data_IF_828770247256
#
_entry.id   IF_828770247256
#
_cell.length_a   1.000
_cell.length_b   1.000
_cell.length_c   1.000
_cell.angle_alpha   90.00
_cell.angle_beta   90.00
_cell.angle_gamma   90.00
#
_symmetry.space_group_name_H-M   'P 1'
#
loop_
_entity.id
_entity.type
_entity.pdbx_description
1 polymer ?
#
# COMPACT_ATOMS: atom_id res chain seq x y z
N UNK A 1 -21.13 19.78 -11.34
CA UNK A 1 -21.46 18.82 -11.28
C UNK A 1 -19.82 17.69 -11.16
N UNK A 2 -19.04 18.05 -11.13
CA UNK A 2 -17.74 16.96 -11.21
C UNK A 2 -17.49 17.00 -9.70
N UNK A 3 -17.65 17.84 -8.65
CA UNK A 3 -17.12 17.60 -7.54
C UNK A 3 -17.91 16.79 -6.58
N UNK A 4 -19.14 16.45 -7.11
CA UNK A 4 -20.33 15.69 -6.59
C UNK A 4 -19.81 14.26 -6.78
N UNK A 5 -19.54 13.91 -8.02
CA UNK A 5 -18.78 12.95 -8.96
C UNK A 5 -17.35 11.99 -7.65
N UNK A 6 -16.50 12.78 -7.62
CA UNK A 6 -15.65 12.74 -6.79
C UNK A 6 -15.83 12.54 -5.32
N UNK A 7 -17.15 13.61 -4.65
CA UNK A 7 -17.15 13.02 -3.54
C UNK A 7 -17.96 11.68 -3.31
N UNK A 8 -18.37 11.55 -4.12
CA UNK A 8 -19.19 10.03 -4.13
C UNK A 8 -18.54 8.95 -3.85
N UNK A 9 -17.64 9.05 -5.36
CA UNK A 9 -16.46 8.06 -5.22
C UNK A 9 -15.60 7.87 -4.12
N UNK A 10 -15.31 8.96 -3.70
CA UNK A 10 -14.26 9.10 -2.27
C UNK A 10 -15.27 8.19 -1.48
N UNK A 11 -16.35 8.40 -0.98
CA UNK A 11 -17.11 7.72 0.09
C UNK A 11 -17.30 6.31 -0.09
N UNK A 12 -17.99 6.09 -1.55
CA UNK A 12 -17.92 4.63 -1.76
C UNK A 12 -16.69 3.45 -1.87
N UNK A 13 -15.40 4.19 -1.95
CA UNK A 13 -13.94 3.46 -2.00
C UNK A 13 -13.96 3.40 -0.22
N UNK A 14 -14.18 4.70 0.48
CA UNK A 14 -13.99 4.56 2.21
C UNK A 14 -15.30 3.63 2.89
N UNK A 15 -16.46 3.23 2.67
CA UNK A 15 -17.22 2.24 2.49
C UNK A 15 -16.64 0.47 2.31
N UNK A 16 -16.04 0.82 0.92
CA UNK A 16 -15.81 -0.59 0.78
C UNK A 16 -14.32 -1.32 1.27
N UNK A 17 -13.61 -0.19 1.40
CA UNK A 17 -12.37 -0.62 2.38
C UNK A 17 -12.85 -0.50 3.87
N UNK A 18 -13.47 0.16 4.44
CA UNK A 18 -13.89 -0.52 5.83
C UNK A 18 -14.99 -1.52 6.06
N UNK A 19 -15.75 -1.94 5.22
CA UNK A 19 -16.37 -3.10 5.19
C UNK A 19 -15.39 -4.19 5.00
N UNK A 20 -14.26 -4.36 4.29
CA UNK A 20 -13.23 -5.39 3.62
C UNK A 20 -12.59 -5.55 5.14
N UNK A 21 -11.97 -4.54 5.63
CA UNK A 21 -11.05 -4.46 6.56
C UNK A 21 -12.17 -5.00 7.96
N UNK A 22 -13.84 -4.42 7.90
CA UNK A 22 -14.46 -5.45 9.24
C UNK A 22 -14.65 -6.72 8.90
N UNK A 23 -14.83 -7.18 7.70
CA UNK A 23 -15.41 -8.49 6.98
C UNK A 23 -13.65 -9.37 6.92
N UNK A 24 -12.66 -9.05 7.17
CA UNK A 24 -10.84 -9.66 7.04
C UNK A 24 -10.24 -9.92 8.55
N UNK A 25 -10.75 -8.68 9.37
CA UNK A 25 -10.39 -8.78 10.90
C UNK A 25 -10.47 -9.72 11.55
N UNK A 26 -11.60 -10.45 11.92
CA UNK A 26 -12.34 -11.60 12.68
C UNK A 26 -12.16 -12.55 11.53
N UNK A 27 -11.52 -12.93 10.24
CA UNK A 27 -11.34 -13.81 9.61
C UNK A 27 -9.88 -14.47 10.04
N UNK A 28 -8.90 -13.25 10.05
CA UNK A 28 -7.57 -13.07 10.38
C UNK A 28 -6.89 -13.47 11.83
N UNK A 29 -8.10 -13.30 12.73
CA UNK A 29 -8.14 -13.96 14.26
C UNK A 29 -8.44 -15.07 14.10
N UNK A 30 -9.77 -15.66 13.75
CA UNK A 30 -10.14 -16.84 13.59
C UNK A 30 -9.18 -17.69 12.78
N UNK A 31 -8.40 -17.73 12.37
CA UNK A 31 -7.35 -18.07 11.19
C UNK A 31 -6.04 -18.83 12.42
N UNK A 32 -6.27 -17.91 13.40
CA UNK A 32 -5.17 -18.43 14.08
C UNK A 32 -5.22 -19.83 15.17
N UNK A 33 -6.62 -20.25 15.14
CA UNK A 33 -7.14 -21.31 15.44
C UNK A 33 -6.13 -22.40 14.90
N UNK A 34 -5.98 -21.99 13.36
CA UNK A 34 -4.94 -23.91 12.65
C UNK A 34 -3.84 -23.83 12.88
N UNK A 35 -2.80 -23.19 13.69
CA UNK A 35 -1.99 -23.11 14.25
C UNK A 35 -1.88 -23.93 15.06
N UNK A 36 -2.92 -24.43 15.99
CA UNK A 36 -2.77 -25.53 17.24
C UNK A 36 -3.79 -26.52 16.76
N UNK A 37 -4.91 -26.81 15.14
CA UNK A 37 -5.11 -27.66 14.70
C UNK A 37 -5.05 -27.00 13.15
N UNK A 38 -4.09 -27.92 12.93
CA UNK A 38 -3.90 -27.40 10.91
C UNK A 38 -4.98 -28.11 10.33
N UNK A 39 -5.39 -29.08 10.83
CA UNK A 39 -6.71 -30.15 9.82
C UNK A 39 -8.29 -29.17 10.03
N UNK A 40 -8.27 -27.98 10.49
CA UNK A 40 -9.72 -27.39 11.04
C UNK A 40 -9.27 -26.67 10.19
N UNK A 41 -11.42 -27.20 8.83
CA UNK A 41 -11.22 -25.80 7.74
C UNK A 41 -11.79 -24.12 9.25
N UNK A 42 -10.86 -23.33 8.01
CA UNK A 42 -11.01 -21.97 8.50
C UNK A 42 -12.09 -21.44 7.60
N UNK A 43 -12.80 -20.18 7.62
CA UNK A 43 -13.29 -19.13 7.29
C UNK A 43 -13.15 -18.55 5.58
N UNK A 44 -12.14 -18.77 6.14
CA UNK A 44 -11.60 -18.21 4.27
C UNK A 44 -11.47 -19.54 3.18
N UNK A 45 -10.98 -20.78 4.03
CA UNK A 45 -11.34 -22.05 3.19
C UNK A 45 -12.55 -22.18 2.87
N UNK A 46 -13.52 -22.11 3.53
CA UNK A 46 -15.24 -22.08 3.36
C UNK A 46 -15.29 -21.04 1.99
N UNK A 47 -15.21 -19.86 2.54
CA UNK A 47 -15.33 -18.50 1.19
C UNK A 47 -14.69 -19.21 0.22
N UNK A 48 -13.26 -19.31 -0.20
CA UNK A 48 -12.25 -19.61 -1.35
C UNK A 48 -13.48 -20.97 -2.02
N UNK A 49 -13.76 -22.13 -1.55
CA UNK A 49 -14.57 -23.15 -1.70
C UNK A 49 -15.67 -23.15 -2.43
N UNK A 50 -16.48 -21.93 -1.61
CA UNK A 50 -18.12 -21.28 -1.89
C UNK A 50 -17.84 -20.51 -3.38
N UNK A 51 -16.68 -19.82 -3.39
CA UNK A 51 -16.66 -18.77 -4.67
C UNK A 51 -15.63 -19.26 -5.96
N UNK A 52 -14.69 -19.99 -5.39
CA UNK A 52 -13.75 -20.45 -6.48
C UNK A 52 -14.19 -22.12 -6.84
N UNK A 53 -13.26 -22.67 -6.05
CA UNK A 53 -13.37 -24.26 -6.19
C UNK A 53 -13.29 -24.68 -4.87
N UNK A 54 -13.76 -25.98 -5.01
CA UNK A 54 -13.40 -27.03 -3.28
C UNK A 54 -12.23 -27.73 -3.63
N UNK A 55 -11.59 -28.55 -4.25
CA UNK A 55 -10.65 -28.80 -3.97
C UNK A 55 -9.22 -27.99 -4.66
N UNK A 56 -9.23 -26.90 -4.65
CA UNK A 56 -8.05 -25.75 -5.05
C UNK A 56 -8.27 -25.36 -3.35
N UNK A 57 -9.47 -25.24 -2.94
CA UNK A 57 -9.34 -24.62 -1.16
C UNK A 57 -8.85 -25.79 -0.22
N UNK A 58 -8.56 -26.86 -0.36
CA UNK A 58 -7.93 -27.41 0.24
C UNK A 58 -6.76 -28.57 -0.23
N UNK A 59 -6.60 -28.31 -1.26
CA UNK A 59 -5.69 -29.03 -1.59
C UNK A 59 -4.04 -28.56 -1.89
N UNK A 60 -3.24 -29.04 -2.39
CA UNK A 60 -2.15 -28.52 -2.56
C UNK A 60 -1.99 -27.18 -3.04
N UNK A 61 -1.47 -26.40 -2.77
CA UNK A 61 -0.89 -25.10 -3.09
C UNK A 61 -1.95 -24.10 -2.48
N UNK A 62 -2.64 -24.42 -1.71
CA UNK A 62 -3.97 -23.72 -1.12
C UNK A 62 -3.43 -23.08 0.52
N UNK A 63 -4.29 -21.93 1.41
CA UNK A 63 -3.55 -21.46 2.21
C UNK A 63 -4.05 -22.18 3.18
N UNK A 64 -4.85 -23.51 2.66
CA UNK A 64 -5.01 -24.53 4.06
C UNK A 64 -4.39 -25.42 4.26
N UNK A 65 -3.10 -25.52 3.06
CA UNK A 65 -2.12 -26.74 3.36
C UNK A 65 -0.76 -25.99 4.01
N UNK A 66 -1.00 -24.61 3.74
CA UNK A 66 0.51 -23.81 4.56
C UNK A 66 0.23 -23.98 6.00
N UNK A 67 -0.87 -23.90 6.76
CA UNK A 67 -1.01 -23.52 8.06
C UNK A 67 -0.69 -25.05 8.62
N UNK A 68 -0.73 -26.58 8.33
CA UNK A 68 -0.31 -27.22 8.41
C UNK A 68 1.04 -27.54 8.28
N UNK A 69 1.73 -26.84 7.78
CA UNK A 69 3.47 -26.57 7.68
C UNK A 69 3.68 -25.27 8.75
N UNK A 70 4.65 -24.51 8.06
CA UNK A 70 5.48 -23.93 8.25
C UNK A 70 4.75 -22.59 9.30
N UNK A 71 3.16 -22.23 9.46
CA UNK A 71 2.94 -21.30 10.20
C UNK A 71 2.47 -22.31 11.26
N UNK A 72 2.06 -23.50 11.61
CA UNK A 72 2.18 -24.32 12.77
C UNK A 72 3.44 -24.41 13.64
N UNK A 73 4.23 -24.55 12.96
CA UNK A 73 5.67 -24.62 13.29
C UNK A 73 6.33 -23.27 14.04
N UNK A 74 6.05 -22.41 13.45
CA UNK A 74 6.26 -20.69 13.67
C UNK A 74 4.47 -20.39 14.60
N UNK A 75 4.19 -20.87 15.35
CA UNK A 75 2.67 -20.64 15.75
C UNK A 75 2.70 -19.39 16.68
N UNK A 76 3.69 -19.04 17.59
CA UNK A 76 3.60 -18.11 18.46
C UNK A 76 3.82 -16.89 17.80
N UNK A 77 5.07 -16.59 16.65
CA UNK A 77 5.19 -15.33 16.00
C UNK A 77 3.77 -15.05 15.11
N UNK A 78 3.41 -16.44 14.19
CA UNK A 78 2.25 -16.04 13.56
C UNK A 78 1.05 -15.51 14.38
N UNK A 79 1.02 -16.18 15.55
CA UNK A 79 0.02 -15.81 16.02
C UNK A 79 -0.24 -14.55 17.02
N UNK A 80 0.86 -13.95 17.23
CA UNK A 80 0.92 -12.44 17.35
C UNK A 80 1.17 -11.43 15.64
N UNK A 81 1.47 -12.00 15.15
CA UNK A 81 1.20 -11.33 13.56
C UNK A 81 -0.11 -11.16 13.27
N UNK A 82 -0.56 -12.62 12.93
CA UNK A 82 -2.16 -12.54 13.04
C UNK A 82 -3.19 -12.06 13.31
N UNK A 83 -3.03 -12.25 14.61
CA UNK A 83 -4.53 -11.43 15.39
C UNK A 83 -3.92 -10.26 15.21
N UNK A 84 -2.69 -9.28 16.00
CA UNK A 84 -2.26 -8.13 15.92
C UNK A 84 -2.85 -7.54 14.74
N UNK A 85 -2.51 -7.87 13.59
CA UNK A 85 -2.45 -7.62 11.91
C UNK A 85 -3.99 -7.20 11.94
N UNK A 86 -4.78 -8.04 12.39
CA UNK A 86 -6.35 -8.29 11.89
C UNK A 86 -7.05 -7.47 12.56
N UNK A 87 -6.62 -7.33 14.15
CA UNK A 87 -7.27 -6.06 14.75
C UNK A 87 -6.88 -5.09 14.38
N UNK A 88 -5.45 -3.98 14.09
CA UNK A 88 -4.88 -2.91 13.45
C UNK A 88 -5.88 -2.79 12.67
N UNK A 89 -5.86 -3.73 11.43
CA UNK A 89 -6.51 -3.45 10.17
C UNK A 89 -8.00 -2.75 10.59
N UNK A 90 -8.93 -3.41 11.28
CA UNK A 90 -9.93 -2.58 11.60
C UNK A 90 -9.66 -1.38 12.66
N UNK A 91 -8.97 -1.41 13.35
CA UNK A 91 -8.83 -0.11 14.22
C UNK A 91 -7.95 0.94 13.32
N UNK A 92 -7.42 0.55 12.61
CA UNK A 92 -6.90 1.71 11.52
C UNK A 92 -8.22 2.15 10.07
N UNK A 93 -8.89 1.68 10.23
CA UNK A 93 -9.99 1.75 9.30
C UNK A 93 -11.10 2.63 9.94
N UNK A 94 -11.11 2.38 11.47
CA UNK A 94 -12.13 3.32 12.17
C UNK A 94 -11.49 4.87 12.55
N UNK A 95 -10.18 4.71 12.64
CA UNK A 95 -9.47 6.15 12.65
C UNK A 95 -9.09 6.39 11.49
N UNK A 96 -9.88 6.43 10.24
CA UNK A 96 -10.32 7.56 9.57
C UNK A 96 -11.78 8.09 9.13
N UNK A 97 -12.18 7.76 10.38
CA UNK A 97 -13.68 8.14 10.31
C UNK A 97 -13.94 9.49 10.88
N UNK A 98 -14.49 10.36 10.22
CA UNK A 98 -15.16 11.50 10.73
C UNK A 98 -15.46 11.73 12.00
N UNK A 99 -16.23 10.96 12.73
CA UNK A 99 -16.94 10.78 14.13
C UNK A 99 -15.74 10.46 15.21
N UNK A 100 -15.39 9.30 14.78
CA UNK A 100 -13.79 9.10 15.84
C UNK A 100 -13.06 10.77 15.60
N UNK A 101 -12.39 11.31 15.01
CA UNK A 101 -11.90 12.17 14.39
C UNK A 101 -12.09 13.45 15.57
N UNK A 102 -13.43 13.43 15.44
CA UNK A 102 -14.52 14.79 16.37
C UNK A 102 -14.16 14.59 17.73
N UNK A 103 -13.56 13.81 18.28
CA UNK A 103 -13.45 12.91 19.73
C UNK A 103 -11.76 13.23 19.48
N UNK A 104 -11.13 14.05 19.85
CA UNK A 104 -9.45 13.56 19.88
C UNK A 104 -9.11 12.89 21.06
N UNK A 105 -9.63 12.68 21.95
CA UNK A 105 -8.92 11.88 23.01
C UNK A 105 -9.59 10.01 22.88
N UNK A 106 -10.38 10.25 22.33
CA UNK A 106 -11.20 8.69 21.62
C UNK A 106 -9.72 8.46 20.82
N UNK A 107 -9.40 9.53 19.68
CA UNK A 107 -9.20 9.21 18.32
C UNK A 107 -7.57 9.16 18.67
N UNK A 108 -7.27 9.74 19.69
CA UNK A 108 -5.27 9.33 20.17
C UNK A 108 -5.35 8.23 21.10
N UNK A 109 -6.28 7.47 22.05
CA UNK A 109 -6.11 6.47 22.50
C UNK A 109 -6.10 5.21 21.60
N UNK A 110 -7.18 5.48 20.57
CA UNK A 110 -7.23 4.17 19.77
C UNK A 110 -6.47 4.37 18.57
N UNK A 111 -5.80 5.34 18.26
CA UNK A 111 -4.67 5.31 17.13
C UNK A 111 -2.93 4.99 17.64
N UNK A 112 -2.70 5.06 19.08
CA UNK A 112 -1.84 4.31 20.06
C UNK A 112 -2.13 3.15 19.58
N UNK A 113 -3.17 2.07 20.19
CA UNK A 113 -3.44 0.96 20.29
C UNK A 113 -3.42 0.34 18.54
N UNK A 114 -4.07 0.86 17.55
CA UNK A 114 -3.84 0.55 16.69
C UNK A 114 -2.00 0.42 16.13
N UNK A 115 -2.06 2.13 16.45
CA UNK A 115 -0.13 1.35 16.01
C UNK A 115 1.18 0.80 16.56
N UNK A 116 0.47 0.69 17.64
CA UNK A 116 1.15 -0.53 18.36
C UNK A 116 1.06 -1.66 18.26
N UNK A 117 -0.28 -2.02 18.04
CA UNK A 117 -0.61 -3.49 17.38
C UNK A 117 -0.01 -3.59 16.03
N UNK A 118 -0.25 -2.97 14.95
CA UNK A 118 0.80 -3.07 13.58
C UNK A 118 2.32 -3.01 14.06
N UNK A 119 2.97 -2.53 15.01
CA UNK A 119 4.52 -3.00 14.90
C UNK A 119 4.39 -4.08 15.66
N UNK A 120 3.68 -4.41 16.79
CA UNK A 120 4.19 -5.64 17.12
C UNK A 120 3.80 -6.96 16.29
N UNK A 121 2.69 -6.86 15.41
CA UNK A 121 2.58 -7.46 14.18
C UNK A 121 3.86 -7.78 13.03
N UNK A 122 4.33 -6.31 12.46
CA UNK A 122 5.36 -6.25 12.30
C UNK A 122 6.49 -6.91 12.12
N UNK A 123 6.84 -6.48 14.46
CA UNK A 123 7.64 -7.73 14.66
C UNK A 123 7.76 -9.10 14.80
N UNK A 124 5.98 -9.26 14.69
CA UNK A 124 5.97 -11.33 14.74
C UNK A 124 6.41 -11.47 13.15
N UNK A 125 5.94 -10.97 12.42
CA UNK A 125 6.16 -11.13 10.91
C UNK A 125 7.74 -11.20 10.31
N UNK A 126 8.63 -10.10 11.01
CA UNK A 126 9.82 -10.01 11.06
C UNK A 126 10.76 -11.53 11.50
N UNK A 127 10.27 -11.92 12.88
CA UNK A 127 10.84 -12.98 13.11
C UNK A 127 10.52 -14.43 12.86
N UNK A 128 9.23 -14.24 12.03
CA UNK A 128 8.80 -15.53 11.44
C UNK A 128 9.43 -15.46 9.97
N UNK A 129 9.45 -14.48 8.96
CA UNK A 129 10.69 -14.78 7.85
C UNK A 129 12.05 -14.75 8.53
N UNK A 130 12.22 -14.69 9.31
CA UNK A 130 13.91 -14.67 9.80
C UNK A 130 13.96 -16.18 10.35
N UNK A 131 12.89 -16.96 10.74
CA UNK A 131 13.15 -18.58 11.16
C UNK A 131 12.34 -18.93 9.87
N UNK A 132 11.85 -19.19 8.99
CA UNK A 132 11.42 -19.81 8.12
C UNK A 132 12.84 -19.95 6.81
N UNK A 133 13.32 -18.23 6.52
CA UNK A 133 13.69 -18.14 5.40
C UNK A 133 13.32 -18.01 3.85
N UNK A 134 13.64 -17.83 2.93
CA UNK A 134 13.54 -17.81 1.21
C UNK A 134 12.82 -18.84 1.28
N UNK A 135 13.56 -19.84 1.24
CA UNK A 135 13.04 -21.12 0.48
C UNK A 135 11.58 -21.76 0.68
N UNK A 136 11.49 -21.82 2.46
CA UNK A 136 10.44 -22.51 2.92
C UNK A 136 9.09 -21.56 3.41
N UNK A 137 9.61 -19.94 2.80
CA UNK A 137 8.44 -18.97 2.55
C UNK A 137 7.06 -19.23 2.02
N UNK A 138 6.04 -19.37 1.68
CA UNK A 138 4.91 -19.33 0.60
C UNK A 138 5.04 -18.64 -0.31
N UNK A 139 5.13 -19.30 -0.84
CA UNK A 139 5.38 -18.64 -2.95
C UNK A 139 6.85 -17.98 -2.75
N UNK A 140 8.15 -19.11 -2.32
CA UNK A 140 9.33 -18.75 -2.17
C UNK A 140 10.12 -17.62 -1.74
N UNK A 141 11.21 -17.52 -2.86
CA UNK A 141 12.26 -16.35 -2.56
C UNK A 141 11.13 -15.07 -2.80
N UNK A 142 10.59 -14.83 -4.14
CA UNK A 142 9.84 -13.82 -4.15
C UNK A 142 9.05 -12.94 -3.37
N UNK A 143 8.35 -14.19 -2.81
CA UNK A 143 6.87 -13.44 -2.29
C UNK A 143 7.73 -12.94 -0.55
N UNK A 144 8.91 -13.92 -0.40
CA UNK A 144 9.52 -13.18 0.83
C UNK A 144 10.31 -11.79 1.06
N UNK A 145 10.55 -11.96 0.20
CA UNK A 145 11.50 -10.63 -0.36
C UNK A 145 10.77 -9.43 -0.39
N UNK A 146 9.06 -9.44 -0.58
CA UNK A 146 8.00 -8.36 -0.78
C UNK A 146 7.50 -8.52 0.91
N UNK A 147 6.93 -9.55 1.45
CA UNK A 147 6.58 -9.62 2.80
C UNK A 147 7.76 -8.97 3.70
N UNK A 148 9.11 -9.20 3.63
CA UNK A 148 9.81 -7.86 4.68
C UNK A 148 9.85 -6.00 3.86
N UNK A 149 9.71 -6.39 2.80
CA UNK A 149 9.11 -4.98 2.16
C UNK A 149 7.90 -4.22 2.68
N UNK A 150 7.18 -5.10 2.99
CA UNK A 150 5.88 -5.01 3.87
C UNK A 150 5.94 -4.46 5.00
N UNK A 151 6.84 -5.41 5.30
CA UNK A 151 6.63 -4.94 6.83
C UNK A 151 7.53 -3.74 7.55
N UNK A 152 8.91 -3.97 6.96
CA UNK A 152 9.47 -2.67 7.21
C UNK A 152 8.97 -1.32 6.76
N UNK A 153 8.04 -1.50 5.33
CA UNK A 153 7.46 -0.41 4.79
C UNK A 153 6.34 0.63 5.87
N UNK A 154 5.33 -1.05 6.30
CA UNK A 154 4.06 -0.73 7.21
C UNK A 154 5.05 0.05 8.94
N UNK A 155 6.33 -0.12 9.02
CA UNK A 155 6.31 -0.51 10.67
C UNK A 155 6.82 1.43 10.24
N UNK A 156 8.20 1.50 9.31
CA UNK A 156 7.82 2.58 9.18
C UNK A 156 7.42 3.99 8.81
N UNK A 157 6.44 3.72 8.14
CA UNK A 157 5.05 4.28 8.08
C UNK A 157 4.41 4.80 8.97
N UNK A 158 4.22 3.54 10.11
CA UNK A 158 3.25 4.25 11.55
C UNK A 158 4.35 4.91 12.02
N UNK A 159 5.78 4.76 12.41
CA UNK A 159 6.75 5.03 13.41
C UNK A 159 6.66 6.58 12.94
N UNK A 160 6.79 6.83 11.61
CA UNK A 160 7.01 8.07 11.23
C UNK A 160 5.88 9.21 11.07
N UNK A 161 4.83 8.67 10.63
CA UNK A 161 3.24 8.64 10.85
C UNK A 161 3.15 9.50 12.46
N UNK A 162 3.11 8.12 13.59
CA UNK A 162 3.23 9.07 15.19
C UNK A 162 4.26 10.34 15.27
N UNK A 163 5.20 10.16 14.66
CA UNK A 163 6.39 11.35 14.78
C UNK A 163 5.79 12.14 14.31
N UNK A 164 5.08 12.48 13.40
CA UNK A 164 4.55 13.55 12.17
C UNK A 164 3.42 14.36 13.41
N UNK A 165 2.61 13.30 14.01
CA UNK A 165 1.23 14.16 14.71
C UNK A 165 1.82 14.40 16.05
N UNK A 166 3.34 13.88 16.70
CA UNK A 166 3.63 14.36 18.02
C UNK A 166 4.36 15.89 17.71
N UNK A 167 4.90 15.64 16.60
CA UNK A 167 5.30 17.39 16.00
C UNK A 167 4.27 18.13 15.41
N UNK A 168 2.88 17.68 15.54
CA UNK A 168 1.96 18.25 15.27
C UNK A 168 2.12 18.66 13.31
N UNK A 169 2.50 18.02 12.74
CA UNK A 169 2.52 17.94 11.42
C UNK A 169 1.18 16.94 10.98
N UNK A 170 -0.08 17.73 11.32
CA UNK A 170 -1.00 16.67 10.66
C UNK A 170 -1.41 15.72 9.37
N UNK A 171 -0.91 17.19 8.09
CA UNK A 171 -0.94 16.81 6.67
C UNK A 171 -0.13 15.58 6.80
N UNK A 172 1.13 15.66 6.93
CA UNK A 172 1.92 14.45 7.17
C UNK A 172 1.93 13.28 8.14
N UNK A 173 1.45 13.67 8.86
CA UNK A 173 0.54 12.23 9.97
C UNK A 173 -0.88 11.57 8.84
N UNK A 174 -1.22 12.30 8.16
CA UNK A 174 -2.93 11.81 7.91
C UNK A 174 -2.12 10.74 6.28
N UNK A 175 -0.98 11.46 5.67
CA UNK A 175 -0.38 10.58 4.46
C UNK A 175 -0.01 9.40 4.78
N UNK A 176 0.96 9.25 6.12
CA UNK A 176 1.82 8.22 6.33
C UNK A 176 0.20 7.46 7.06
N UNK A 177 -0.11 7.59 8.02
CA UNK A 177 -1.19 6.42 8.22
C UNK A 177 -1.99 6.00 6.92
N UNK A 178 -2.07 6.30 6.19
CA UNK A 178 -2.66 6.27 4.93
C UNK A 178 -2.01 5.58 4.05
N UNK A 179 -0.82 5.93 4.32
CA UNK A 179 0.50 4.76 3.78
C UNK A 179 0.39 3.46 4.11
N UNK A 180 0.48 3.47 5.55
CA UNK A 180 0.74 2.49 6.45
C UNK A 180 -0.78 1.68 6.42
N UNK A 181 -1.77 2.19 6.29
CA UNK A 181 -2.92 1.35 6.39
C UNK A 181 -2.96 0.84 4.81
N UNK A 182 -2.71 1.59 3.50
CA UNK A 182 -2.89 0.83 2.46
C UNK A 182 -1.59 -0.78 2.18
N UNK A 183 -0.62 -0.08 3.03
CA UNK A 183 0.31 -1.97 3.13
C UNK A 183 -0.68 -2.67 3.99
N UNK A 184 -0.92 -2.34 5.12
CA UNK A 184 -1.83 -3.61 5.77
C UNK A 184 -3.26 -4.01 4.92
N UNK A 185 -3.80 -3.32 4.17
CA UNK A 185 -4.94 -3.80 2.84
C UNK A 185 -4.16 -4.61 2.47
N UNK A 186 -3.07 -4.33 2.48
CA UNK A 186 -2.61 -5.77 1.01
C UNK A 186 -2.96 -7.00 1.12
N UNK A 187 -2.98 -7.73 2.25
CA UNK A 187 -3.04 -8.77 2.78
C UNK A 187 -4.53 -9.41 3.07
N UNK A 188 -5.86 -8.55 3.28
CA UNK A 188 -6.88 -8.37 2.64
C UNK A 188 -6.97 -8.36 1.29
N UNK A 189 -6.83 -7.20 1.10
CA UNK A 189 -6.85 -7.46 -0.93
C UNK A 189 -6.27 -8.46 -1.77
N UNK A 190 -5.43 -8.99 -1.27
CA UNK A 190 -4.91 -10.11 -1.62
C UNK A 190 -5.80 -11.40 -1.62
N UNK A 191 -6.39 -11.63 -0.99
CA UNK A 191 -7.62 -12.49 -0.73
C UNK A 191 -8.95 -12.14 -1.78
N UNK A 192 -8.88 -10.71 -2.20
CA UNK A 192 -9.89 -10.70 -3.16
C UNK A 192 -9.16 -10.88 -4.09
N UNK A 193 -8.06 -10.44 -4.41
CA UNK A 193 -7.11 -11.29 -5.77
C UNK A 193 -7.03 -12.66 -5.83
N UNK A 194 -7.08 -13.44 -5.19
CA UNK A 194 -7.19 -14.88 -4.97
C UNK A 194 -8.69 -15.43 -5.20
N UNK A 195 -9.70 -14.84 -5.20
CA UNK A 195 -11.11 -15.07 -5.71
C UNK A 195 -11.44 -14.42 -7.18
N UNK A 196 -10.73 -13.32 -7.54
CA UNK A 196 -11.14 -12.61 -8.53
C UNK A 196 -10.33 -13.80 -10.13
N UNK A 197 -8.57 -13.79 -9.56
CA UNK A 197 -7.61 -14.92 -10.44
C UNK A 197 -8.15 -16.25 -10.28
N UNK A 198 -8.58 -16.75 -9.64
CA UNK A 198 -9.33 -18.08 -9.08
C UNK A 198 -10.32 -18.21 -10.48
N UNK A 199 -11.26 -17.43 -10.40
CA UNK A 199 -12.27 -17.82 -11.17
C UNK A 199 -12.05 -17.07 -12.61
N UNK A 200 -11.07 -16.26 -12.61
CA UNK A 200 -10.43 -15.66 -13.94
C UNK A 200 -9.58 -16.84 -14.73
N UNK A 201 -9.06 -17.57 -13.96
CA UNK A 201 -8.09 -18.64 -14.63
C UNK A 201 -8.53 -20.00 -13.79
N UNK A 202 -9.20 -20.42 -14.65
CA UNK A 202 -9.83 -22.10 -14.07
C UNK A 202 -9.04 -23.18 -13.69
N UNK A 203 -8.67 -23.52 -13.28
CA UNK A 203 -7.51 -24.61 -12.77
C UNK A 203 -6.20 -24.21 -12.56
N UNK A 204 -6.21 -23.00 -11.86
CA UNK A 204 -4.82 -22.52 -10.56
C UNK A 204 -5.28 -22.42 -9.22
N UNK A 205 -3.94 -22.85 -8.88
CA UNK A 205 -3.89 -22.94 -7.55
C UNK A 205 -4.08 -21.79 -6.34
N UNK A 206 -4.17 -21.13 -5.47
CA UNK A 206 -4.27 -19.98 -4.42
C UNK A 206 -2.76 -19.81 -4.83
N UNK A 207 -1.61 -20.75 -4.80
CA UNK A 207 -0.33 -20.34 -4.64
C UNK A 207 0.34 -19.37 -6.09
N UNK A 208 -0.53 -20.01 -7.24
CA UNK A 208 -0.14 -19.68 -8.73
C UNK A 208 -0.87 -18.33 -8.56
N UNK A 209 -2.11 -17.39 -8.45
CA UNK A 209 -2.44 -16.92 -8.06
C UNK A 209 -2.02 -15.69 -7.08
N UNK A 210 -0.89 -16.29 -6.12
CA UNK A 210 -0.32 -15.60 -5.00
C UNK A 210 0.45 -14.26 -5.75
N UNK A 211 1.40 -15.03 -6.72
CA UNK A 211 2.52 -13.89 -7.14
C UNK A 211 1.42 -12.91 -8.08
N UNK A 212 0.87 -13.16 -8.98
CA UNK A 212 -0.03 -12.05 -10.07
C UNK A 212 -0.85 -11.18 -8.77
N UNK A 213 -1.70 -11.76 -8.21
CA UNK A 213 -2.15 -10.85 -7.33
C UNK A 213 -0.90 -9.83 -6.53
N UNK A 214 -0.33 -10.19 -6.01
CA UNK A 214 1.14 -9.69 -5.47
C UNK A 214 1.74 -8.40 -6.24
N UNK A 215 2.01 -8.96 -7.57
CA UNK A 215 2.29 -8.16 -8.47
C UNK A 215 1.63 -6.88 -8.71
N UNK A 216 -0.18 -6.77 -8.94
CA UNK A 216 -0.81 -5.96 -8.85
C UNK A 216 -0.75 -5.25 -8.12
N UNK A 217 -1.04 -5.51 -6.58
CA UNK A 217 -0.79 -4.85 -5.35
C UNK A 217 0.22 -4.14 -5.23
N UNK A 218 1.84 -4.48 -5.59
CA UNK A 218 2.75 -3.67 -5.63
C UNK A 218 3.03 -2.20 -6.23
N UNK A 219 2.09 -1.85 -7.08
CA UNK A 219 1.88 -0.68 -7.56
C UNK A 219 0.75 0.00 -6.96
N UNK A 220 -0.26 -0.59 -6.69
CA UNK A 220 -2.07 -0.20 -6.40
C UNK A 220 -1.71 0.31 -4.70
N UNK A 221 -0.77 -0.43 -4.29
CA UNK A 221 -0.62 -0.22 -1.91
C UNK A 221 0.04 1.51 -2.22
N UNK A 222 0.87 1.73 -2.67
CA UNK A 222 1.77 2.85 -2.53
C UNK A 222 0.39 4.04 -3.75
N UNK A 223 -0.16 3.55 -4.71
CA UNK A 223 -0.80 4.06 -5.75
C UNK A 223 -2.41 4.86 -4.44
N UNK A 224 -3.05 3.78 -4.28
CA UNK A 224 -4.48 3.83 -3.12
C UNK A 224 -4.17 4.76 -1.67
N UNK A 225 -2.56 4.34 -1.64
CA UNK A 225 -2.08 5.68 -0.24
C UNK A 225 -2.40 7.06 -0.68
N UNK A 226 -1.60 7.58 -1.99
CA UNK A 226 -1.61 8.51 -2.79
C UNK A 226 -2.97 8.96 -2.94
N UNK A 227 -4.16 8.37 -3.27
CA UNK A 227 -5.24 8.80 -3.46
C UNK A 227 -6.09 8.86 -2.46
N UNK A 228 -6.16 8.02 -1.54
CA UNK A 228 -6.52 8.37 0.18
C UNK A 228 -5.88 9.43 1.15
N UNK A 229 -4.62 10.15 0.30
CA UNK A 229 -4.13 11.17 1.34
C UNK A 229 -4.60 12.02 0.30
N UNK A 230 -4.70 12.10 -0.52
CA UNK A 230 -5.84 13.63 -2.16
C UNK A 230 -6.55 13.77 -1.20
N UNK A 231 -7.56 12.49 -1.16
CA UNK A 231 -9.13 12.80 -1.25
C UNK A 231 -9.12 13.51 0.21
N UNK A 232 -8.16 13.59 1.15
CA UNK A 232 -8.43 14.46 2.45
C UNK A 232 -7.96 15.46 2.56
N UNK A 233 -7.36 15.99 0.99
CA UNK A 233 -6.62 17.22 0.94
C UNK A 233 -7.75 18.13 0.51
N UNK A 234 -7.66 19.34 0.83
CA UNK A 234 -9.53 20.15 0.37
C UNK A 234 -8.46 21.23 -0.54
N UNK A 235 -7.19 21.60 -0.53
CA UNK A 235 -6.03 22.40 -1.20
C UNK A 235 -6.41 22.07 -2.55
N UNK A 236 -7.12 23.10 -3.37
CA UNK A 236 -6.80 23.13 -5.06
C UNK A 236 -6.42 24.19 -6.00
N UNK A 237 -5.91 25.57 -4.69
CA UNK A 237 -5.17 26.76 -5.24
C UNK A 237 -4.08 26.47 -4.42
N UNK A 238 -2.87 27.15 -5.55
CA UNK A 238 -1.58 27.25 -4.87
C UNK A 238 -1.51 28.19 -4.34
N UNK A 239 -1.32 28.16 -2.83
CA UNK A 239 -0.84 29.40 -1.53
C UNK A 239 0.25 29.41 -1.68
N UNK A 240 0.88 30.62 -2.03
CA UNK A 240 2.24 31.12 -2.29
C UNK A 240 3.26 30.75 -1.09
N UNK A 241 2.45 30.00 0.23
CA UNK A 241 3.00 29.86 0.80
C UNK A 241 3.44 27.86 1.04
N UNK A 242 2.78 27.45 -0.10
CA UNK A 242 3.25 26.15 -0.39
C UNK A 242 4.06 25.68 -1.12
N UNK A 243 5.31 25.37 -0.88
CA UNK A 243 6.63 25.03 -1.86
C UNK A 243 6.78 24.34 -2.66
N UNK A 244 6.78 24.93 -4.19
CA UNK A 244 7.43 23.86 -5.35
C UNK A 244 7.56 22.87 -5.15
N UNK A 245 7.16 21.75 -5.76
CA UNK A 245 7.68 20.36 -5.93
C UNK A 245 9.15 20.68 -7.33
N UNK A 246 9.61 19.54 -7.11
CA UNK A 246 11.13 19.42 -7.94
C UNK A 246 10.06 19.37 -9.64
N UNK A 247 10.83 20.80 -10.40
CA UNK A 247 10.33 20.69 -11.44
C UNK A 247 11.31 20.34 -12.45
N UNK A 248 11.48 20.47 -14.10
CA UNK A 248 11.68 20.37 -14.75
C UNK A 248 13.01 19.59 -14.83
N UNK A 249 13.94 19.40 -14.30
CA UNK A 249 15.12 18.84 -14.59
C UNK A 249 15.08 17.41 -13.55
N UNK A 250 13.81 17.16 -12.66
CA UNK A 250 13.72 15.93 -12.34
C UNK A 250 12.84 15.00 -13.15
N UNK A 251 12.09 15.51 -13.78
CA UNK A 251 10.98 14.95 -14.84
C UNK A 251 12.26 14.20 -16.22
N UNK A 252 13.07 15.61 -15.79
CA UNK A 252 13.95 14.68 -17.75
C UNK A 252 14.52 14.11 -17.21
N UNK A 253 15.88 13.97 -16.00
CA UNK A 253 16.10 12.78 -15.49
C UNK A 253 15.50 11.42 -15.34
N UNK A 254 14.35 11.82 -14.68
CA UNK A 254 13.46 10.19 -15.03
C UNK A 254 13.16 9.54 -15.67
N UNK A 255 12.61 10.39 -17.35
CA UNK A 255 12.41 10.15 -18.23
C UNK A 255 13.52 9.75 -19.19
N UNK A 256 14.58 10.43 -19.24
CA UNK A 256 16.15 9.77 -19.97
C UNK A 256 16.61 8.24 -19.41
N UNK A 257 16.51 8.10 -17.57
CA UNK A 257 16.70 6.68 -16.97
C UNK A 257 15.90 5.73 -17.81
N UNK A 258 14.41 6.31 -17.03
CA UNK A 258 13.57 5.33 -17.94
C UNK A 258 13.78 4.76 -19.48
N UNK A 259 13.67 5.31 -20.14
CA UNK A 259 14.20 5.40 -22.02
C UNK A 259 15.93 4.80 -21.84
N UNK A 260 16.67 4.99 -20.79
CA UNK A 260 17.98 4.53 -21.52
C UNK A 260 17.57 2.62 -20.81
N UNK A 261 16.58 2.60 -19.55
CA UNK A 261 16.15 1.35 -18.79
C UNK A 261 15.57 0.64 -19.55
N UNK A 262 14.48 1.16 -20.46
CA UNK A 262 13.98 -0.07 -20.81
C UNK A 262 14.04 -1.07 -22.12
N UNK A 263 14.93 -0.48 -23.21
CA UNK A 263 15.40 -1.34 -23.43
C UNK A 263 16.43 -2.63 -23.27
N UNK A 264 16.93 -2.29 -22.20
CA UNK A 264 17.97 -2.81 -21.28
C UNK A 264 17.21 -4.30 -20.50
N UNK A 265 16.24 -3.48 -20.21
CA UNK A 265 14.54 -4.72 -19.04
C UNK A 265 14.44 -5.63 -20.24
N UNK A 266 14.02 -4.74 -21.37
CA UNK A 266 13.26 -5.61 -22.48
C UNK A 266 14.45 -7.00 -22.94
N UNK A 267 15.35 -6.20 -22.97
CA UNK A 267 16.27 -7.96 -23.77
C UNK A 267 16.84 -8.94 -22.53
N UNK A 268 17.29 -8.47 -21.45
CA UNK A 268 17.16 -8.78 -20.43
C UNK A 268 16.06 -10.43 -20.00
N UNK A 269 14.70 -8.83 -20.02
CA UNK A 269 13.86 -10.19 -20.04
C UNK A 269 13.80 -11.03 -21.08
N UNK A 270 13.81 -11.13 -22.64
CA UNK A 270 13.69 -11.96 -23.08
C UNK A 270 14.97 -13.13 -23.39
N UNK A 271 15.99 -12.58 -23.21
CA UNK A 271 17.36 -13.80 -22.88
C UNK A 271 16.92 -14.40 -21.54
N UNK A 272 16.18 -14.52 -20.56
CA UNK A 272 16.48 -14.90 -19.52
C UNK A 272 15.08 -15.64 -19.12
N UNK A 273 13.69 -15.28 -19.57
CA UNK A 273 12.36 -15.66 -19.36
C UNK A 273 11.83 -15.79 -20.44
N UNK A 274 11.15 -17.14 -20.64
CA UNK A 274 10.74 -17.82 -21.65
C UNK A 274 9.26 -16.86 -21.65
N UNK A 275 9.02 -15.47 -22.55
CA UNK A 275 7.66 -14.89 -22.90
C UNK A 275 7.08 -14.30 -21.62
N UNK A 276 5.76 -13.64 -21.97
CA UNK A 276 5.14 -12.93 -21.03
C UNK A 276 4.45 -14.21 -20.24
N UNK A 277 4.55 -14.41 -18.79
CA UNK A 277 3.77 -15.03 -17.85
C UNK A 277 2.86 -14.26 -17.67
N UNK A 278 1.56 -14.90 -16.53
CA UNK A 278 0.68 -14.42 -15.61
C UNK A 278 0.47 -13.29 -15.40
N UNK A 279 2.19 -13.67 -14.04
CA UNK A 279 2.40 -12.63 -12.90
C UNK A 279 3.19 -11.22 -13.67
N UNK A 280 3.87 -11.17 -14.38
CA UNK A 280 4.74 -10.56 -15.69
C UNK A 280 3.51 -9.62 -15.83
N UNK A 281 2.37 -10.40 -16.61
CA UNK A 281 1.41 -9.53 -17.46
C UNK A 281 0.30 -8.22 -16.58
N UNK A 282 -0.03 -9.64 -15.21
CA UNK A 282 -0.63 -8.70 -14.35
C UNK A 282 -0.19 -7.48 -13.98
N UNK A 283 1.19 -7.53 -13.28
CA UNK A 283 2.34 -6.52 -12.65
C UNK A 283 2.09 -5.04 -13.50
N UNK A 284 2.50 -5.58 -14.85
CA UNK A 284 2.27 -4.35 -16.26
C UNK A 284 0.75 -4.16 -16.36
N UNK A 285 -0.16 -4.52 -16.21
CA UNK A 285 -1.29 -4.05 -16.47
C UNK A 285 -1.77 -3.19 -15.44
N UNK A 286 -1.30 -3.23 -14.05
CA UNK A 286 -1.52 -2.59 -12.97
C UNK A 286 -0.81 -1.78 -12.98
N UNK A 287 0.29 -1.35 -13.56
CA UNK A 287 1.36 -0.45 -13.54
C UNK A 287 0.57 0.76 -14.71
N UNK A 288 0.65 0.29 -16.13
CA UNK A 288 0.11 1.18 -17.13
C UNK A 288 -1.51 1.39 -16.96
N UNK A 289 -2.55 0.81 -16.39
CA UNK A 289 -3.84 1.34 -15.49
C UNK A 289 -3.05 2.50 -14.76
N UNK A 290 -2.15 2.24 -13.15
CA UNK A 290 -2.11 2.93 -12.90
C UNK A 290 -1.53 4.65 -13.34
N UNK A 291 -0.89 4.47 -14.37
CA UNK A 291 0.15 5.64 -14.83
C UNK A 291 -1.36 6.07 -15.96
N UNK A 292 -2.00 5.65 -16.60
CA UNK A 292 -2.88 6.31 -17.44
C UNK A 292 -4.03 6.70 -16.42
N UNK A 293 -3.96 6.59 -15.19
CA UNK A 293 -5.13 7.33 -14.13
C UNK A 293 -4.71 8.35 -13.70
N UNK A 294 -3.15 8.50 -13.44
CA UNK A 294 -2.26 9.72 -12.93
C UNK A 294 -1.58 10.89 -13.89
N UNK A 295 -1.84 10.12 -15.38
CA UNK A 295 -1.65 11.15 -16.43
C UNK A 295 -3.00 11.80 -16.85
N UNK A 296 -4.21 10.98 -16.85
CA UNK A 296 -5.28 11.57 -16.80
C UNK A 296 -5.51 12.80 -15.89
N UNK A 297 -5.38 12.27 -14.77
CA UNK A 297 -5.62 13.26 -13.73
C UNK A 297 -4.85 14.38 -13.52
N UNK A 298 -3.56 14.34 -14.33
CA UNK A 298 -2.75 15.25 -14.49
C UNK A 298 -3.10 16.40 -15.40
N UNK A 299 -3.28 15.73 -16.61
CA UNK A 299 -3.92 16.85 -17.88
C UNK A 299 -5.34 17.36 -17.10
N UNK A 300 -6.08 16.41 -16.39
CA UNK A 300 -7.51 17.17 -15.99
C UNK A 300 -6.95 18.28 -14.50
N UNK A 301 -6.33 18.16 -13.86
CA UNK A 301 -5.93 19.13 -13.16
C UNK A 301 -5.02 20.52 -13.74
N UNK A 302 -4.15 20.16 -14.72
CA UNK A 302 -3.44 21.32 -15.49
C UNK A 302 -4.45 22.41 -16.12
N UNK A 303 -5.73 21.54 -16.84
CA UNK A 303 -6.47 22.18 -17.75
C UNK A 303 -7.88 23.05 -16.61
N UNK A 304 -7.85 22.67 -15.31
CA UNK A 304 -9.15 23.06 -14.10
C UNK A 304 -7.84 24.18 -13.23
N UNK A 305 -6.94 24.80 -13.96
CA UNK A 305 -6.05 25.73 -12.98
C UNK A 305 -5.30 25.12 -11.73
N UNK A 306 -5.61 23.71 -11.40
CA UNK A 306 -5.42 23.11 -10.16
C UNK A 306 -4.26 22.88 -9.33
N UNK A 307 -3.13 23.96 -9.72
CA UNK A 307 -1.44 23.58 -10.26
C UNK A 307 -1.03 22.72 -9.07
N UNK A 308 -1.56 22.50 -7.65
CA UNK A 308 -0.78 22.10 -6.27
C UNK A 308 -1.05 20.64 -6.80
N UNK A 309 -2.48 20.04 -7.21
CA UNK A 309 -2.75 19.30 -7.70
C UNK A 309 -2.13 18.67 -9.38
N UNK A 310 -2.04 19.63 -9.80
CA UNK A 310 -0.84 18.58 -11.25
C UNK A 310 0.08 19.10 -10.99
N UNK A 311 1.01 19.24 -9.95
CA UNK A 311 2.31 19.14 -9.41
C UNK A 311 2.24 17.55 -8.53
N UNK A 312 1.25 17.26 -7.67
CA UNK A 312 1.40 15.84 -6.96
C UNK A 312 0.84 14.98 -7.80
N UNK A 313 -0.30 14.52 -9.07
CA UNK A 313 -0.31 14.24 -10.00
C UNK A 313 1.02 13.95 -10.76
N UNK A 314 2.16 14.73 -11.40
CA UNK A 314 2.87 14.96 -11.87
C UNK A 314 4.10 13.76 -11.18
N UNK A 315 4.24 14.13 -10.16
CA UNK A 315 4.95 13.35 -9.30
C UNK A 315 4.96 12.10 -9.15
N UNK A 316 3.26 11.58 -8.71
CA UNK A 316 3.02 10.35 -9.17
C UNK A 316 3.09 9.44 -10.61
N UNK A 317 3.14 10.60 -11.55
CA UNK A 317 3.08 9.96 -12.52
C UNK A 317 5.00 9.75 -12.57
N UNK A 318 5.58 10.46 -12.55
CA UNK A 318 7.51 10.29 -12.33
C UNK A 318 7.83 9.11 -11.80
N UNK A 319 6.92 8.81 -10.53
CA UNK A 319 7.31 7.73 -9.52
C UNK A 319 6.77 6.17 -10.04
N UNK A 320 5.59 6.42 -10.93
CA UNK A 320 5.17 5.31 -11.90
C UNK A 320 6.55 4.66 -13.08
N UNK A 321 6.93 5.71 -13.60
CA UNK A 321 8.19 5.93 -14.45
C UNK A 321 9.09 5.04 -14.34
N UNK A 322 9.36 5.43 -12.87
CA UNK A 322 10.77 6.00 -12.48
C UNK A 322 10.92 3.92 -12.28
N UNK A 323 9.61 3.09 -12.07
CA UNK A 323 9.21 2.06 -12.05
C UNK A 323 10.99 1.45 -12.75
N UNK A 324 10.53 1.40 -14.35
CA UNK A 324 11.42 0.97 -15.15
C UNK A 324 12.88 0.84 -14.92
N UNK A 325 13.61 1.87 -14.32
CA UNK A 325 14.75 2.03 -13.73
C UNK A 325 15.26 0.95 -12.68
N UNK A 326 14.06 1.60 -11.74
CA UNK A 326 13.82 0.80 -10.10
C UNK A 326 14.02 -0.42 -10.87
N UNK A 327 13.59 -1.35 -11.31
CA UNK A 327 13.61 -2.53 -11.68
C UNK A 327 14.35 -3.21 -11.92
N UNK A 328 15.26 -2.78 -13.14
CA UNK A 328 16.50 -3.07 -13.84
C UNK A 328 17.86 -3.21 -13.02
N UNK A 329 17.51 -2.07 -11.73
CA UNK A 329 18.25 -1.89 -9.92
C UNK A 329 18.69 -3.07 -9.55
N UNK A 330 16.86 -3.38 -8.97
CA UNK A 330 16.27 -4.39 -8.38
C UNK A 330 16.63 -5.62 -8.58
N UNK A 331 16.38 -5.76 -9.96
CA UNK A 331 16.23 -7.02 -10.22
C UNK A 331 17.90 -7.64 -10.12
N UNK A 332 19.03 -6.61 -11.18
CA UNK A 332 20.59 -6.86 -10.77
C UNK A 332 20.94 -7.37 -9.16
N UNK A 333 20.22 -6.46 -8.27
CA UNK A 333 20.68 -6.49 -6.99
C UNK A 333 20.20 -8.16 -6.51
N UNK A 334 18.98 -8.66 -7.17
CA UNK A 334 18.05 -9.57 -6.22
C UNK A 334 18.79 -10.99 -7.10
N UNK A 335 19.38 -10.59 -8.26
CA UNK A 335 19.89 -11.88 -9.03
C UNK A 335 21.37 -12.37 -8.39
N UNK A 336 21.96 -11.46 -7.31
CA UNK A 336 22.96 -12.17 -6.67
C UNK A 336 22.87 -13.19 -5.72
N UNK A 337 21.62 -13.46 -4.68
CA UNK A 337 21.49 -14.23 -4.24
C UNK A 337 20.10 -15.50 -4.48
N UNK A 338 19.51 -14.98 -5.38
CA UNK A 338 18.29 -15.52 -6.00
C UNK A 338 18.85 -15.82 -7.40
N UNK A 339 17.74 -17.46 -7.89
CA UNK A 339 17.84 -17.51 -8.94
C UNK A 339 17.15 -16.35 -9.62
N UNK A 340 17.26 -16.30 -11.00
CA UNK A 340 16.97 -15.47 -12.04
C UNK A 340 15.62 -14.69 -11.90
N UNK A 341 14.86 -16.19 -11.98
CA UNK A 341 13.03 -16.35 -12.35
C UNK A 341 12.40 -15.53 -10.72
N UNK A 342 13.10 -16.20 -9.80
CA UNK A 342 12.85 -15.27 -8.60
C UNK A 342 13.19 -14.22 -7.85
N UNK A 343 14.34 -14.09 -9.15
CA UNK A 343 14.44 -12.45 -8.75
C UNK A 343 13.85 -11.42 -9.73
N UNK A 344 13.12 -12.17 -10.45
CA UNK A 344 12.50 -11.27 -11.52
C UNK A 344 11.06 -11.18 -10.88
N UNK A 345 10.42 -11.79 -9.98
CA UNK A 345 9.31 -12.06 -9.56
C UNK A 345 9.44 -11.41 -8.37
N UNK A 346 10.63 -11.19 -7.52
CA UNK A 346 11.06 -10.44 -6.40
C UNK A 346 11.23 -8.66 -6.59
N UNK A 347 11.67 -8.75 -8.06
CA UNK A 347 11.67 -7.08 -8.70
C UNK A 347 9.73 -6.91 -8.91
N UNK A 348 9.29 -7.40 -9.63
CA UNK A 348 7.87 -7.06 -9.97
C UNK A 348 7.13 -7.00 -8.62
N UNK A 349 7.31 -7.68 -7.54
CA UNK A 349 6.86 -7.26 -6.24
C UNK A 349 7.13 -6.46 -5.71
N UNK A 350 8.44 -5.95 -5.70
CA UNK A 350 8.82 -4.57 -4.86
C UNK A 350 9.37 -3.48 -5.78
N UNK A 351 9.97 -3.29 -6.96
CA UNK A 351 10.52 -2.34 -7.85
C UNK A 351 9.14 -1.28 -8.11
N UNK A 352 7.79 -1.80 -8.17
CA UNK A 352 6.85 -0.61 -7.91
C UNK A 352 6.53 -0.17 -7.39
N UNK A 353 6.39 -1.01 -6.38
CA UNK A 353 6.19 0.13 -4.84
C UNK A 353 7.41 0.92 -4.13
N UNK A 354 8.79 0.28 -4.57
CA UNK A 354 9.61 1.29 -4.00
C UNK A 354 9.76 2.27 -5.14
N UNK A 355 9.58 2.62 -6.34
CA UNK A 355 9.30 3.78 -7.14
C UNK A 355 8.02 4.44 -7.15
N UNK A 356 7.37 4.10 -6.90
CA UNK A 356 5.62 4.99 -6.31
C UNK A 356 5.36 5.58 -5.23
N UNK A 357 6.63 5.01 -3.85
CA UNK A 357 7.08 5.50 -2.63
C UNK A 357 7.53 6.37 -2.67
N UNK A 358 8.60 6.75 -3.54
CA UNK A 358 9.53 7.59 -3.58
C UNK A 358 9.03 9.07 -4.25
N UNK A 359 8.06 8.79 -5.26
CA UNK A 359 6.83 9.72 -5.50
C UNK A 359 6.13 10.40 -4.69
N UNK A 360 5.74 9.46 -3.38
CA UNK A 360 4.89 9.97 -2.44
C UNK A 360 5.34 10.60 -1.58
N UNK A 361 6.65 9.81 -1.16
CA UNK A 361 7.45 10.46 -0.28
C UNK A 361 7.31 12.15 -0.83
N UNK A 362 8.03 12.36 -1.66
CA UNK A 362 7.92 14.43 -2.17
C UNK A 362 6.99 15.11 -1.88
N UNK A 363 5.18 14.13 -2.05
CA UNK A 363 4.20 14.68 -1.84
C UNK A 363 4.29 15.56 -0.09
N UNK A 364 4.57 13.86 0.64
CA UNK A 364 4.56 14.04 1.79
C UNK A 364 5.30 15.08 2.85
N UNK A 365 6.95 15.34 1.97
CA UNK A 365 8.00 15.95 2.25
C UNK A 365 7.16 17.27 2.29
N UNK A 366 6.61 17.80 1.07
CA UNK A 366 5.92 18.94 0.63
C UNK A 366 5.05 19.39 1.89
N UNK A 367 4.13 18.71 2.58
CA UNK A 367 2.93 18.54 3.49
C UNK A 367 3.66 19.01 4.76
N UNK A 368 4.89 18.60 5.58
CA UNK A 368 5.26 18.73 5.93
C UNK A 368 5.87 20.63 6.50
N UNK A 369 6.23 21.00 4.99
CA UNK A 369 6.61 22.55 5.28
C UNK A 369 5.48 23.18 5.18
N UNK A 370 3.88 22.87 4.43
CA UNK A 370 3.02 24.11 4.65
C UNK A 370 2.48 24.45 6.03
N UNK A 371 2.83 23.53 7.23
CA UNK A 371 2.25 24.49 8.01
C UNK A 371 2.82 25.35 8.41
N UNK A 372 4.43 25.44 8.81
CA UNK A 372 4.96 26.34 8.95
C UNK A 372 4.49 27.72 9.23
N UNK A 373 4.22 27.98 7.87
CA UNK A 373 3.48 29.26 6.69
C UNK A 373 2.05 29.37 7.47
N UNK A 374 0.91 28.51 8.24
CA UNK A 374 -0.16 28.89 8.49
C UNK A 374 -0.14 29.65 10.05
N UNK A 375 1.05 28.92 10.91
CA UNK A 375 1.05 29.90 12.44
C UNK A 375 1.02 31.08 11.83
N UNK A 376 1.62 31.91 11.23
CA UNK A 376 2.10 32.79 11.06
C UNK A 376 0.62 33.86 10.38
N UNK A 377 0.22 33.74 9.86
CA UNK A 377 -1.32 33.88 9.48
C UNK A 377 -2.74 34.13 9.94
N UNK A 378 -2.65 33.65 11.45
CA UNK A 378 -3.52 33.84 12.34
C UNK A 378 -3.76 35.59 12.18
N UNK A 379 -4.80 36.10 12.03
CA UNK A 379 -5.43 37.53 11.60
C UNK A 379 -5.27 38.23 13.23
N UNK A 380 -4.47 38.75 13.42
CA UNK A 380 -3.89 39.65 14.60
C UNK A 380 -5.47 39.74 15.39
N UNK A 381 -5.78 39.34 16.79
CA UNK A 381 -6.86 39.82 17.57
C UNK A 381 -7.26 40.89 16.97
N UNK A 382 -8.86 41.35 16.52
CA UNK A 382 -9.71 42.34 16.59
C UNK A 382 -9.97 42.98 17.60
N UNK A 383 -8.93 44.11 18.23
CA UNK A 383 -9.30 44.04 19.46
C UNK A 383 -10.54 44.57 19.78
N UNK A 384 -11.17 44.85 20.43
CA UNK A 384 -13.01 45.64 20.78
C UNK A 384 -12.80 46.45 20.30
N UNK A 385 -13.32 47.27 19.68
CA UNK A 385 -13.76 49.15 19.63
C UNK A 385 -14.14 49.29 20.67
N UNK A 386 -13.24 50.25 21.57
CA UNK A 386 -13.89 50.57 22.83
C UNK A 386 -14.85 51.67 22.57
N UNK A 387 -16.03 50.30 23.38
CA UNK A 387 -16.97 51.88 23.75
C UNK A 387 -16.98 53.21 24.26
N UNK A 388 -17.14 53.88 23.18
CA UNK A 388 -17.65 55.36 23.01
C UNK A 388 -18.44 55.17 24.03
N UNK A 389 -18.04 55.82 25.52
CA UNK A 389 -18.98 56.47 26.55
C UNK A 389 -19.81 58.17 25.85
N UNK A 390 -20.83 58.22 25.72
CA UNK A 390 -21.78 59.30 25.48
C UNK A 390 -22.97 59.27 26.62
#
# INVERSE_FOLDING_TARGET
MELSRWRRASVVGWVAITALAVLYGPMAVEFTWRFFDPGAPGLWDHTFAAVVDHDEAYGPGSIHTVSGGEYADNRLTMLFHTTTGGIAIVLFAVQFSARLRRNLARHRVIGRVAAGLALVGMAGAAVYLLAVGPDRTYDGPAFHVQLWALAFGTATATVLGVAAARRHQLAMHQALMAYAFALLLTAPLLRVGYLVLGNAWPDTTQLETNLAGAAFLSTWAPVGAFLAARAQDRRRRRDPAIPALPGRRLDLSVLVLAAAAAPVLVVRYDEELDGLDRVTTTGLVGLVAALAIAVVNLVGARRAGAEVAAEEWRVASLGLVSTVPTALVVWGLLDLPFATVDAWFATLLTAPAIAVSLGFLLVVWRRRKVRGSQAQVAPAPVLPAAASSD
#
